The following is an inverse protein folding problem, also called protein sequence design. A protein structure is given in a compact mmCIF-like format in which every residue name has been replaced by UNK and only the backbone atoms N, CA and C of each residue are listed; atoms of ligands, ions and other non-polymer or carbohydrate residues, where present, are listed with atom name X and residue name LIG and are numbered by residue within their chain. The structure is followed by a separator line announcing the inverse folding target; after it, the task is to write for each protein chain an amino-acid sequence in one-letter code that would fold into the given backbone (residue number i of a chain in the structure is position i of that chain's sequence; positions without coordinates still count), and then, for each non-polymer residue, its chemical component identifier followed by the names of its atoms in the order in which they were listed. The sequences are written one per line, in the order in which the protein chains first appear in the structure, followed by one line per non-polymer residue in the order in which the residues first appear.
data_IF_657087604383
#
_entry.id   IF_657087604383
#
_cell.length_a   1.000
_cell.length_b   1.000
_cell.length_c   1.000
_cell.angle_alpha   90.00
_cell.angle_beta   90.00
_cell.angle_gamma   90.00
#
_symmetry.space_group_name_H-M   'P 1'
#
loop_
_entity.id
_entity.type
_entity.pdbx_description
1 polymer ?
#
# COMPACT_ATOMS: atom_id res chain seq x y z
N UNK A 1 -34.92 16.03 -15.00
CA UNK A 1 -33.84 15.85 -13.46
C UNK A 1 -32.64 15.62 -14.14
N UNK A 2 -31.48 15.83 -13.75
CA UNK A 2 -30.29 15.20 -14.43
C UNK A 2 -29.40 14.35 -13.34
N UNK A 3 -29.81 13.47 -12.95
CA UNK A 3 -28.96 12.18 -12.11
C UNK A 3 -27.58 12.65 -12.50
N UNK A 4 -26.34 13.58 -12.40
CA UNK A 4 -25.36 13.64 -12.03
C UNK A 4 -24.93 12.21 -11.26
N UNK A 5 -24.87 10.87 -12.45
CA UNK A 5 -24.14 9.76 -11.70
C UNK A 5 -22.54 10.34 -11.37
N UNK A 6 -22.55 10.52 -9.76
CA UNK A 6 -21.49 10.21 -8.98
C UNK A 6 -20.93 8.94 -8.98
N UNK A 7 -20.54 8.56 -10.17
CA UNK A 7 -19.98 7.41 -10.06
C UNK A 7 -18.99 6.73 -8.99
N UNK A 8 -19.33 6.37 -8.19
CA UNK A 8 -18.35 5.95 -7.04
C UNK A 8 -18.09 4.85 -7.81
N UNK A 9 -16.75 5.57 -8.48
CA UNK A 9 -15.47 4.37 -8.90
C UNK A 9 -15.19 3.90 -7.51
N UNK A 10 -15.80 2.58 -7.34
CA UNK A 10 -15.15 1.36 -6.42
C UNK A 10 -13.33 1.46 -6.91
N UNK A 11 -12.75 2.29 -6.72
CA UNK A 11 -11.29 1.97 -7.08
C UNK A 11 -10.89 0.49 -6.74
N UNK A 12 -11.16 -0.44 -7.70
CA UNK A 12 -10.54 -1.64 -7.77
C UNK A 12 -9.70 -1.75 -7.53
N UNK A 13 -8.83 -2.55 -6.65
CA UNK A 13 -7.65 -2.98 -6.60
C UNK A 13 -6.53 -2.97 -8.08
N UNK A 14 -6.00 -2.35 -8.34
CA UNK A 14 -5.15 -3.34 -10.09
C UNK A 14 -4.76 -4.68 -9.44
N UNK A 15 -4.31 -5.15 -10.47
CA UNK A 15 -3.56 -5.93 -10.27
C UNK A 15 -2.23 -6.58 -9.38
N UNK A 16 -1.23 -4.98 -9.22
CA UNK A 16 -0.23 -4.52 -8.57
C UNK A 16 -0.16 -4.37 -7.17
N UNK A 17 -1.66 -3.77 -7.13
CA UNK A 17 -2.21 -3.31 -5.56
C UNK A 17 -2.77 -4.82 -5.17
N UNK A 18 -3.59 -5.99 -6.01
CA UNK A 18 -3.97 -7.03 -5.36
C UNK A 18 -2.88 -7.89 -4.89
N UNK A 19 -1.75 -7.90 -5.69
CA UNK A 19 -0.82 -8.80 -4.89
C UNK A 19 -0.02 -8.28 -4.01
N UNK A 20 0.19 -6.65 -3.73
CA UNK A 20 0.82 -6.24 -2.74
C UNK A 20 0.26 -6.91 -1.69
N UNK A 21 -1.24 -6.45 -1.11
CA UNK A 21 -2.39 -6.65 -0.45
C UNK A 21 -2.14 -8.34 0.30
N UNK A 22 -2.12 -9.29 -0.32
CA UNK A 22 -1.87 -10.74 -0.93
C UNK A 22 -0.75 -11.06 0.58
N UNK A 23 0.56 -9.95 -0.06
CA UNK A 23 1.91 -10.34 0.33
C UNK A 23 1.61 -9.53 1.99
N UNK A 24 1.26 -8.55 2.01
CA UNK A 24 0.99 -8.19 3.37
C UNK A 24 0.21 -9.15 4.30
N UNK A 25 -0.47 -9.46 3.73
CA UNK A 25 -1.32 -10.47 4.26
C UNK A 25 -0.64 -11.51 5.10
N UNK A 26 0.11 -12.84 4.13
CA UNK A 26 0.94 -13.36 4.42
C UNK A 26 1.94 -13.05 4.96
N UNK A 27 2.75 -12.04 5.43
CA UNK A 27 3.80 -11.28 6.20
C UNK A 27 2.96 -11.27 7.94
N UNK A 28 1.82 -10.84 7.51
CA UNK A 28 0.96 -10.50 9.31
C UNK A 28 0.83 -11.99 10.00
N UNK A 29 0.36 -12.89 8.67
CA UNK A 29 0.22 -14.45 9.24
C UNK A 29 1.35 -15.24 9.57
N UNK A 30 2.40 -14.18 9.44
CA UNK A 30 3.71 -14.98 9.68
C UNK A 30 4.29 -16.48 8.77
N UNK A 31 3.03 -16.41 7.43
CA UNK A 31 3.74 -17.08 6.40
C UNK A 31 4.80 -17.02 5.65
N UNK A 32 5.28 -15.53 5.40
CA UNK A 32 6.69 -15.40 4.99
C UNK A 32 7.39 -14.16 5.95
N UNK A 33 8.32 -14.19 5.79
CA UNK A 33 9.34 -12.77 6.81
C UNK A 33 8.81 -11.97 6.64
N UNK A 34 8.64 -10.83 7.39
CA UNK A 34 8.14 -9.03 6.98
C UNK A 34 9.66 -8.57 6.94
N UNK A 35 10.39 -8.42 6.23
CA UNK A 35 11.91 -7.63 6.73
C UNK A 35 11.28 -6.04 6.06
N UNK A 36 9.70 -5.67 6.40
CA UNK A 36 9.65 -4.21 6.18
C UNK A 36 10.26 -3.10 6.81
N UNK A 37 11.03 -2.10 6.51
CA UNK A 37 11.59 -1.07 7.81
C UNK A 37 10.65 -0.99 8.31
N UNK A 38 10.87 -0.58 9.73
CA UNK A 38 10.29 -0.21 10.84
C UNK A 38 10.65 1.39 11.27
N UNK A 39 10.04 2.64 11.54
CA UNK A 39 10.53 3.71 12.01
C UNK A 39 9.26 4.10 13.54
N UNK A 40 10.40 4.63 13.87
CA UNK A 40 9.66 5.33 15.23
C UNK A 40 9.46 7.04 15.06
N UNK A 41 9.92 7.61 13.88
CA UNK A 41 9.81 9.06 13.72
C UNK A 41 9.29 9.25 12.01
N UNK A 42 9.27 10.61 11.80
CA UNK A 42 8.37 10.77 10.54
C UNK A 42 9.77 10.96 9.63
N UNK A 43 10.79 11.54 10.17
CA UNK A 43 11.80 11.97 9.26
C UNK A 43 12.70 11.10 8.46
N UNK A 44 12.87 9.82 9.42
CA UNK A 44 13.47 8.55 8.67
C UNK A 44 12.61 7.82 8.04
N UNK A 45 10.88 7.76 8.01
CA UNK A 45 10.51 7.31 7.60
C UNK A 45 10.41 8.01 5.85
N UNK A 46 10.81 9.58 5.43
CA UNK A 46 10.76 10.28 4.93
C UNK A 46 11.87 10.10 3.83
N UNK A 47 13.22 10.08 4.69
CA UNK A 47 14.11 9.69 4.34
C UNK A 47 14.39 8.50 3.18
N UNK A 48 13.98 7.44 3.78
CA UNK A 48 14.32 6.29 3.31
C UNK A 48 13.32 5.74 1.73
N UNK A 49 12.12 6.45 1.82
CA UNK A 49 11.37 6.75 0.32
C UNK A 49 11.91 7.85 -0.61
N UNK A 50 12.94 8.83 -0.23
CA UNK A 50 13.87 9.55 -1.13
C UNK A 50 14.62 8.94 -1.22
N UNK A 51 15.68 7.77 -0.71
CA UNK A 51 16.64 6.98 -1.11
C UNK A 51 15.74 5.79 -2.07
N UNK A 52 14.95 5.46 -1.83
CA UNK A 52 14.23 4.16 -3.11
C UNK A 52 13.80 4.68 -4.51
N UNK A 53 13.89 6.24 -4.34
CA UNK A 53 13.31 7.07 -5.69
C UNK A 53 14.60 7.07 -6.57
N UNK A 54 15.81 6.67 -5.94
CA UNK A 54 17.05 7.11 -7.12
C UNK A 54 17.74 5.91 -7.89
#
# INVERSE_FOLDING_TARGET
MSLKKHLIKYDIPNATTKRALIIAEAKEEGLIPDNSPVFDNVDDLMKALEEERK
#
